data_IF_815302712106
#
_entry.id   IF_815302712106
#
_cell.length_a   1.000
_cell.length_b   1.000
_cell.length_c   1.000
_cell.angle_alpha   90.00
_cell.angle_beta   90.00
_cell.angle_gamma   90.00
#
_symmetry.space_group_name_H-M   'P 1'
#
loop_
_entity.id
_entity.type
_entity.pdbx_description
1 polymer ?
#
# COMPACT_ATOMS: atom_id res chain seq x y z
N UNK A 1 -39.29 -38.93 42.70
CA UNK A 1 -39.26 -38.40 43.81
C UNK A 1 -37.87 -37.65 43.78
N UNK A 2 -37.89 -36.37 43.57
CA UNK A 2 -37.81 -35.30 44.07
C UNK A 2 -35.65 -35.98 44.94
N UNK A 3 -34.90 -34.83 44.95
CA UNK A 3 -34.60 -34.07 45.08
C UNK A 3 -33.62 -32.77 44.25
N UNK A 4 -34.12 -31.64 44.52
CA UNK A 4 -33.40 -29.95 44.11
C UNK A 4 -32.08 -29.98 44.75
N UNK A 5 -30.82 -28.89 44.36
CA UNK A 5 -30.08 -28.07 45.19
C UNK A 5 -28.44 -28.01 44.98
N UNK A 6 -28.45 -26.96 43.94
CA UNK A 6 -27.67 -25.63 44.25
C UNK A 6 -26.79 -25.18 45.17
N UNK A 7 -25.33 -25.22 45.29
CA UNK A 7 -24.90 -23.85 45.18
C UNK A 7 -22.89 -24.01 45.30
N UNK A 8 -22.89 -22.87 44.22
CA UNK A 8 -21.73 -21.74 45.01
C UNK A 8 -20.12 -22.33 45.23
N UNK A 9 -19.18 -22.21 44.15
CA UNK A 9 -18.32 -21.57 44.45
C UNK A 9 -17.79 -20.17 44.27
N UNK A 10 -17.22 -19.67 44.78
CA UNK A 10 -16.37 -18.21 44.85
C UNK A 10 -15.51 -18.10 43.78
N UNK A 11 -15.94 -17.43 43.12
CA UNK A 11 -14.48 -16.30 42.20
C UNK A 11 -13.62 -15.30 43.13
N UNK A 12 -12.72 -16.08 43.06
CA UNK A 12 -11.36 -15.36 43.30
C UNK A 12 -10.94 -14.70 42.50
N UNK A 13 -11.01 -13.50 42.07
CA UNK A 13 -10.53 -12.29 41.64
C UNK A 13 -8.64 -12.30 41.83
N UNK A 14 -8.23 -12.51 40.98
CA UNK A 14 -6.57 -12.21 40.82
C UNK A 14 -6.19 -11.08 40.01
N UNK A 15 -5.72 -10.01 40.65
CA UNK A 15 -5.43 -9.46 39.91
C UNK A 15 -4.68 -9.57 38.63
N UNK A 16 -4.20 -8.56 37.66
CA UNK A 16 -3.60 -8.35 36.89
C UNK A 16 -3.15 -6.82 36.64
N UNK A 17 -2.14 -6.31 36.95
CA UNK A 17 -1.46 -5.46 36.46
C UNK A 17 -1.11 -5.31 35.12
N UNK A 18 -1.47 -4.29 34.57
CA UNK A 18 -1.16 -4.45 32.63
C UNK A 18 -1.13 -2.73 32.39
N UNK A 19 0.15 -2.27 32.27
CA UNK A 19 1.31 -1.80 31.49
C UNK A 19 0.03 -0.61 30.89
N UNK A 20 0.58 0.88 30.97
CA UNK A 20 0.52 1.84 30.75
C UNK A 20 0.90 2.16 28.69
N UNK A 21 -0.31 2.17 28.25
CA UNK A 21 0.27 2.31 26.78
C UNK A 21 0.41 3.63 26.54
N UNK A 22 1.69 4.07 26.37
CA UNK A 22 2.29 5.24 25.00
C UNK A 22 1.43 5.36 23.76
N UNK A 23 0.78 5.74 23.57
CA UNK A 23 0.06 6.25 22.44
C UNK A 23 0.78 7.29 21.37
N UNK A 24 2.21 6.41 20.40
CA UNK A 24 3.04 6.93 19.31
C UNK A 24 1.65 7.41 18.63
N UNK A 25 1.56 8.38 18.62
CA UNK A 25 0.82 9.60 17.25
C UNK A 25 1.88 9.58 16.40
N UNK A 26 1.32 8.88 15.71
CA UNK A 26 2.20 8.71 14.03
C UNK A 26 1.96 10.44 13.73
N UNK A 27 3.19 10.49 13.11
CA UNK A 27 2.95 12.29 12.80
C UNK A 27 2.24 12.07 11.45
N UNK A 28 1.20 12.31 10.96
CA UNK A 28 -0.11 12.13 9.94
C UNK A 28 1.17 13.70 8.68
N UNK A 29 2.08 12.88 7.49
CA UNK A 29 2.50 13.37 6.91
C UNK A 29 1.16 14.01 5.97
N UNK A 30 0.59 15.31 5.90
CA UNK A 30 -0.14 15.39 5.31
C UNK A 30 1.24 16.18 3.71
N UNK A 31 0.89 15.16 3.18
CA UNK A 31 1.20 15.68 1.57
C UNK A 31 0.80 16.73 0.77
N UNK A 32 1.54 17.77 0.87
CA UNK A 32 0.78 19.26 -0.19
C UNK A 32 0.46 18.89 -1.34
N UNK A 33 -0.78 18.64 -1.47
CA UNK A 33 -1.43 18.95 -3.24
C UNK A 33 -1.14 19.92 -3.37
N UNK A 34 0.13 20.00 -4.41
CA UNK A 34 0.11 20.72 -5.92
C UNK A 34 -0.67 21.01 -6.41
N UNK A 35 -1.85 21.67 -6.35
CA UNK A 35 -2.61 22.30 -7.22
C UNK A 35 -1.88 23.18 -8.20
N UNK A 36 -1.57 22.33 -8.96
CA UNK A 36 -1.57 23.18 -10.36
C UNK A 36 -2.47 23.85 -10.76
N UNK A 37 -2.44 24.95 -10.62
CA UNK A 37 -3.60 26.10 -11.11
C UNK A 37 -3.34 26.28 -12.67
N UNK A 38 -3.62 25.67 -13.58
CA UNK A 38 -3.33 26.03 -14.67
C UNK A 38 -3.93 27.02 -15.12
N UNK A 39 -4.07 28.73 -14.52
CA UNK A 39 -4.80 29.79 -15.12
C UNK A 39 -4.52 29.56 -17.01
N UNK A 40 -5.40 29.35 -17.53
CA UNK A 40 -5.83 29.17 -19.39
C UNK A 40 -6.42 30.30 -19.01
N UNK A 41 -6.48 31.61 -19.37
CA UNK A 41 -6.56 32.74 -19.46
C UNK A 41 -7.09 32.99 -21.25
N UNK A 42 -8.23 32.34 -21.82
CA UNK A 42 -8.28 32.16 -23.35
C UNK A 42 -9.33 33.68 -22.95
N UNK A 43 -8.49 34.43 -23.08
CA UNK A 43 -9.72 35.75 -23.55
C UNK A 43 -9.15 35.93 -25.22
N UNK A 44 -9.75 35.78 -26.44
CA UNK A 44 -9.27 35.78 -27.57
C UNK A 44 -11.23 36.85 -27.67
N UNK A 45 -10.42 37.87 -27.67
CA UNK A 45 -11.38 39.15 -28.45
C UNK A 45 -10.84 39.37 -29.50
N UNK A 46 -12.12 39.40 -30.80
CA UNK A 46 -11.39 39.32 -32.36
C UNK A 46 -11.13 41.08 -32.65
N UNK A 47 -10.27 41.71 -33.13
CA UNK A 47 -9.78 42.32 -33.37
C UNK A 47 -8.95 42.59 -34.35
N UNK A 48 -9.57 42.58 -35.59
CA UNK A 48 -9.27 42.99 -37.39
C UNK A 48 -8.69 44.08 -37.21
N UNK A 49 -7.33 44.35 -37.09
CA UNK A 49 -6.59 44.75 -38.08
C UNK A 49 -5.35 44.68 -38.83
N UNK A 50 -5.13 45.06 -40.00
CA UNK A 50 -3.93 44.65 -40.82
C UNK A 50 -2.82 45.97 -40.34
N UNK A 51 -1.54 44.76 -40.83
CA UNK A 51 -0.15 45.89 -41.04
C UNK A 51 0.53 44.58 -41.55
N UNK A 52 1.22 45.06 -42.36
CA UNK A 52 2.40 44.69 -43.37
C UNK A 52 3.59 44.96 -42.21
N UNK A 53 4.51 44.37 -41.97
CA UNK A 53 5.65 45.15 -41.54
C UNK A 53 6.76 43.82 -41.50
N UNK A 54 7.59 43.70 -42.47
CA UNK A 54 8.19 42.43 -42.18
C UNK A 54 9.44 42.45 -41.62
N UNK A 55 9.35 41.91 -40.66
CA UNK A 55 10.69 41.90 -39.48
C UNK A 55 10.98 40.22 -39.67
N UNK A 56 12.39 39.88 -39.93
CA UNK A 56 13.12 39.03 -39.95
C UNK A 56 13.09 38.20 -38.44
N UNK A 57 12.35 36.89 -38.45
CA UNK A 57 12.31 36.34 -38.33
C UNK A 57 13.76 36.00 -36.81
N UNK A 58 14.08 36.08 -35.92
CA UNK A 58 15.11 35.95 -35.29
C UNK A 58 14.62 33.94 -34.64
N UNK A 59 15.49 33.10 -35.99
CA UNK A 59 15.79 31.72 -35.55
C UNK A 59 16.15 31.52 -34.38
N UNK A 60 15.25 31.32 -33.66
CA UNK A 60 15.15 31.12 -32.36
C UNK A 60 15.52 30.01 -32.34
N UNK A 61 16.90 29.33 -32.73
CA UNK A 61 17.34 27.99 -32.03
C UNK A 61 16.75 27.85 -30.22
N UNK A 62 16.00 26.96 -30.55
CA UNK A 62 15.65 26.44 -28.88
C UNK A 62 16.78 25.78 -29.01
N UNK A 63 17.41 25.62 -28.37
CA UNK A 63 18.45 24.92 -27.84
C UNK A 63 17.28 24.20 -27.58
N UNK A 64 17.11 22.60 -27.47
CA UNK A 64 16.86 21.76 -27.00
C UNK A 64 17.03 21.20 -25.53
N UNK A 65 17.30 21.97 -24.83
CA UNK A 65 17.85 21.91 -23.27
C UNK A 65 16.29 21.25 -22.57
N UNK A 66 16.10 20.07 -23.51
CA UNK A 66 15.79 18.42 -23.05
C UNK A 66 16.74 18.45 -21.58
N UNK A 67 16.57 18.64 -20.29
CA UNK A 67 17.02 18.48 -19.55
C UNK A 67 17.51 16.82 -19.55
N UNK A 68 18.72 16.23 -19.83
CA UNK A 68 19.00 14.86 -19.97
C UNK A 68 18.56 14.10 -19.29
N UNK A 69 17.10 13.49 -19.65
CA UNK A 69 15.85 12.61 -19.05
C UNK A 69 16.52 11.90 -18.03
N UNK A 70 16.84 12.25 -16.89
CA UNK A 70 18.11 11.56 -16.09
C UNK A 70 17.79 9.83 -16.58
N UNK A 71 19.09 9.32 -16.95
CA UNK A 71 19.24 8.34 -17.50
C UNK A 71 20.17 7.35 -16.37
N UNK A 72 19.18 7.41 -15.05
CA UNK A 72 19.90 6.44 -14.15
C UNK A 72 19.77 5.19 -14.57
N UNK A 73 20.40 4.55 -14.80
CA UNK A 73 20.68 3.23 -14.51
C UNK A 73 19.59 2.23 -13.33
N UNK A 74 19.08 1.52 -14.00
CA UNK A 74 18.01 0.86 -13.30
C UNK A 74 18.14 -0.06 -11.82
N UNK A 75 18.02 0.11 -10.80
CA UNK A 75 18.46 -0.50 -9.42
C UNK A 75 16.51 -0.94 -9.06
N UNK A 76 16.36 -1.95 -9.08
CA UNK A 76 14.98 -2.36 -7.83
C UNK A 76 14.71 -3.69 -7.36
N UNK A 77 14.67 -3.67 -6.18
CA UNK A 77 14.94 -4.32 -5.11
C UNK A 77 16.58 -4.51 -5.49
N UNK A 78 17.46 -3.43 -5.19
CA UNK A 78 18.47 -3.60 -5.03
C UNK A 78 19.62 -4.64 -5.56
N UNK A 79 18.54 -4.87 -7.09
CA UNK A 79 19.00 -4.95 -8.43
C UNK A 79 19.08 -4.52 -9.38
N UNK A 80 20.04 -4.60 -10.20
CA UNK A 80 20.50 -3.58 -11.51
C UNK A 80 21.73 -2.88 -11.82
N UNK A 81 22.03 -2.63 -12.77
CA UNK A 81 23.39 -1.82 -13.47
C UNK A 81 23.74 -0.45 -12.33
N UNK A 82 22.55 0.02 -12.33
CA UNK A 82 22.57 1.46 -11.28
C UNK A 82 22.30 0.94 -9.80
N UNK A 83 22.46 -0.30 -9.59
CA UNK A 83 22.42 0.00 -7.62
C UNK A 83 23.71 0.25 -7.31
N UNK A 84 24.83 0.26 -7.95
CA UNK A 84 26.23 0.71 -7.57
C UNK A 84 26.93 2.16 -7.79
N UNK A 85 26.00 2.87 -8.73
CA UNK A 85 25.84 3.88 -8.57
C UNK A 85 25.34 4.53 -7.66
N UNK A 86 24.07 3.91 -7.31
CA UNK A 86 22.71 4.47 -6.40
C UNK A 86 23.44 4.18 -4.79
N UNK A 87 24.51 3.91 -4.88
CA UNK A 87 25.24 3.24 -3.45
C UNK A 87 26.61 4.32 -3.32
N UNK A 88 27.33 4.90 -4.62
CA UNK A 88 28.17 5.53 -4.41
C UNK A 88 28.44 6.57 -2.91
N UNK A 89 29.36 6.08 -2.29
CA UNK A 89 29.47 6.92 -1.04
C UNK A 89 28.51 6.86 0.27
N UNK A 90 28.11 5.83 -0.09
CA UNK A 90 27.22 5.22 1.66
C UNK A 90 26.93 3.97 1.26
N UNK A 91 28.00 3.00 2.57
CA UNK A 91 27.92 1.93 3.56
C UNK A 91 26.63 1.73 3.75
N UNK A 92 25.60 2.28 4.41
CA UNK A 92 24.55 1.79 4.72
C UNK A 92 23.50 1.51 3.27
N UNK A 93 23.60 2.25 2.24
CA UNK A 93 22.74 2.30 1.29
C UNK A 93 22.89 1.12 0.32
N UNK A 94 24.67 0.95 0.28
CA UNK A 94 25.15 -0.93 -0.37
C UNK A 94 24.27 -2.01 0.83
N UNK A 95 24.17 -1.68 1.81
CA UNK A 95 23.94 -2.80 2.83
C UNK A 95 22.14 -3.24 2.88
N UNK A 96 21.36 -1.75 2.54
CA UNK A 96 19.87 -2.06 2.30
C UNK A 96 19.59 -2.56 0.85
N UNK A 97 20.33 -2.17 -0.03
CA UNK A 97 20.24 -2.48 -1.11
C UNK A 97 20.49 -4.47 -1.21
N UNK A 98 21.76 -4.97 -0.45
CA UNK A 98 22.00 -6.53 -0.20
C UNK A 98 20.93 -6.77 0.55
N UNK A 99 20.22 -6.31 1.47
CA UNK A 99 18.95 -7.00 2.24
C UNK A 99 17.85 -6.25 1.61
N UNK A 100 17.53 -6.09 0.50
CA UNK A 100 16.52 -6.15 -0.43
C UNK A 100 16.37 -7.23 -1.42
N UNK A 101 17.96 -7.46 -2.35
CA UNK A 101 18.46 -8.50 -2.81
C UNK A 101 17.93 -9.76 -2.52
N UNK A 102 18.50 -9.91 -0.67
CA UNK A 102 18.28 -11.29 -0.12
C UNK A 102 16.82 -11.40 0.21
N UNK A 103 16.09 -10.20 0.38
CA UNK A 103 14.52 -10.51 0.92
C UNK A 103 13.66 -10.49 -0.81
N UNK A 104 14.17 -10.74 -1.83
CA UNK A 104 13.30 -10.12 -2.59
C UNK A 104 12.04 -10.80 -3.00
N UNK A 105 12.39 -12.48 -3.06
CA UNK A 105 11.76 -13.68 -3.25
C UNK A 105 10.29 -13.42 -2.25
N UNK A 106 10.74 -13.09 -0.57
CA UNK A 106 10.02 -12.64 -0.11
C UNK A 106 9.11 -11.68 -0.07
N UNK A 107 9.19 -10.76 -0.62
CA UNK A 107 8.60 -9.67 -0.86
C UNK A 107 7.69 -9.64 -1.32
N UNK A 108 8.06 -10.38 -3.04
CA UNK A 108 7.35 -10.83 -3.91
C UNK A 108 6.15 -11.43 -3.80
N UNK A 109 6.12 -12.28 -2.92
CA UNK A 109 5.18 -13.46 -2.26
C UNK A 109 3.94 -12.60 -1.52
N UNK A 110 4.67 -11.81 -0.57
CA UNK A 110 3.76 -11.02 0.23
C UNK A 110 3.11 -10.14 -0.44
N UNK A 111 3.77 -9.39 -1.50
CA UNK A 111 3.13 -8.87 -2.37
C UNK A 111 1.70 -9.52 -3.28
N UNK A 112 2.08 -10.45 -3.57
CA UNK A 112 1.13 -11.37 -4.14
C UNK A 112 -0.03 -11.78 -3.51
N UNK A 113 0.54 -12.57 -2.22
CA UNK A 113 -1.01 -12.40 -1.25
C UNK A 113 -1.29 -11.15 -0.51
N UNK A 114 -1.03 -10.45 -0.46
CA UNK A 114 -1.26 -8.91 -0.34
C UNK A 114 -2.63 -8.39 -1.29
N UNK A 115 -2.11 -8.40 -2.48
CA UNK A 115 -2.65 -8.17 -3.92
C UNK A 115 -3.90 -9.17 -3.68
N UNK A 116 -3.62 -10.16 -3.56
CA UNK A 116 -4.88 -11.35 -3.54
C UNK A 116 -6.06 -11.19 -2.17
N UNK A 117 -5.38 -11.27 -1.19
CA UNK A 117 -6.13 -10.68 -0.22
C UNK A 117 -7.12 -9.31 -0.14
N UNK A 118 -6.59 -8.17 -1.07
CA UNK A 118 -7.36 -7.27 -0.88
C UNK A 118 -8.25 -7.22 -2.14
N UNK A 119 -7.86 -7.31 -3.24
CA UNK A 119 -8.58 -7.44 -4.57
C UNK A 119 -9.66 -8.09 -4.66
N UNK A 120 -9.51 -9.36 -4.29
CA UNK A 120 -10.27 -10.67 -4.58
C UNK A 120 -11.45 -10.81 -3.45
N UNK A 121 -11.03 -9.96 -2.32
CA UNK A 121 -12.13 -9.96 -1.01
C UNK A 121 -13.37 -9.34 -1.68
N UNK A 122 -13.31 -7.98 -1.88
CA UNK A 122 -14.33 -7.30 -2.64
C UNK A 122 -15.09 -7.75 -3.89
N UNK A 123 -14.47 -8.56 -4.50
CA UNK A 123 -15.23 -9.40 -5.73
C UNK A 123 -15.74 -10.32 -5.07
N UNK A 124 -15.66 -11.24 -4.15
CA UNK A 124 -16.29 -12.17 -3.53
C UNK A 124 -17.45 -11.46 -2.52
N UNK A 125 -17.56 -10.73 -2.21
CA UNK A 125 -18.68 -9.98 -0.83
C UNK A 125 -19.82 -10.27 -1.89
N UNK A 126 -19.11 -9.23 -3.26
CA UNK A 126 -20.59 -9.50 -4.70
C UNK A 126 -21.22 -10.65 -4.61
N UNK A 127 -20.49 -12.13 -4.14
CA UNK A 127 -21.62 -13.67 -4.18
C UNK A 127 -21.92 -13.88 -3.38
N UNK A 128 -22.00 -13.21 -2.54
CA UNK A 128 -22.32 -13.45 -0.36
C UNK A 128 -21.59 -14.89 -0.25
N UNK A 129 -19.95 -14.76 -0.59
CA UNK A 129 -18.81 -15.52 -0.13
C UNK A 129 -17.82 -14.77 0.59
N UNK A 130 -17.02 -15.60 1.29
CA UNK A 130 -15.72 -14.84 1.92
C UNK A 130 -14.56 -16.01 1.44
N UNK A 131 -13.58 -14.81 1.39
CA UNK A 131 -12.46 -15.63 1.01
C UNK A 131 -11.35 -15.84 2.64
N UNK A 132 -11.31 -17.04 2.51
CA UNK A 132 -10.70 -17.24 3.69
C UNK A 132 -9.31 -18.15 3.56
N UNK A 133 -8.22 -17.39 4.00
CA UNK A 133 -6.24 -18.15 4.17
C UNK A 133 -6.76 -19.54 4.81
N UNK A 134 -6.15 -20.59 4.07
CA UNK A 134 -6.22 -21.37 5.26
C UNK A 134 -4.58 -21.68 5.31
N UNK A 135 -3.83 -21.33 4.21
CA UNK A 135 -2.62 -21.83 4.53
C UNK A 135 -1.58 -21.06 3.69
N UNK A 136 -0.43 -21.15 3.67
CA UNK A 136 0.43 -20.72 1.88
C UNK A 136 -0.14 -20.75 1.17
N UNK A 137 -0.36 -19.34 0.47
CA UNK A 137 -1.08 -19.81 -0.62
C UNK A 137 -2.40 -20.38 -1.11
N UNK A 138 -3.57 -20.68 0.09
CA UNK A 138 -4.24 -21.55 -0.04
C UNK A 138 -5.68 -20.39 0.73
N UNK A 139 -6.78 -20.84 -0.54
CA UNK A 139 -7.21 -19.74 -0.18
C UNK A 139 -8.96 -20.59 -0.62
N UNK A 140 -9.32 -20.28 0.65
CA UNK A 140 -11.16 -20.94 0.65
C UNK A 140 -11.78 -19.92 0.57
N UNK A 141 -13.30 -20.49 -0.20
CA UNK A 141 -14.47 -19.73 -0.42
C UNK A 141 -15.46 -20.34 0.59
N UNK A 142 -15.77 -19.50 1.90
CA UNK A 142 -16.93 -19.62 2.18
C UNK A 142 -17.98 -18.84 2.35
N UNK A 143 -19.18 -19.71 2.27
CA UNK A 143 -20.62 -19.29 2.43
C UNK A 143 -20.22 -17.88 3.59
N UNK A 144 -21.70 -17.44 4.24
CA UNK A 144 -21.63 -16.49 4.64
C UNK A 144 -22.12 -17.19 6.34
N UNK A 145 -22.76 -18.27 5.93
CA UNK A 145 -23.20 -19.59 7.05
C UNK A 145 -21.93 -20.13 7.46
N UNK A 146 -21.24 -20.70 6.81
CA UNK A 146 -19.63 -21.37 7.25
C UNK A 146 -19.00 -20.68 7.83
N UNK A 147 -19.30 -19.49 7.07
CA UNK A 147 -17.94 -18.40 8.08
C UNK A 147 -18.50 -18.12 9.48
N UNK A 148 -19.99 -17.38 9.86
CA UNK A 148 -20.50 -17.61 10.58
C UNK A 148 -19.96 -18.49 11.99
N UNK A 149 -20.33 -19.90 11.46
CA UNK A 149 -19.90 -21.15 12.25
C UNK A 149 -18.69 -21.13 12.29
N UNK A 150 -17.82 -20.62 11.68
CA UNK A 150 -16.05 -20.83 11.39
C UNK A 150 -15.72 -19.77 12.70
N UNK A 151 -15.97 -18.37 12.69
CA UNK A 151 -16.11 -17.83 13.44
C UNK A 151 -16.54 -18.04 14.81
N UNK A 152 -17.43 -18.59 14.99
CA UNK A 152 -18.52 -18.66 16.30
C UNK A 152 -17.54 -20.21 17.10
N UNK A 153 -16.47 -21.22 16.07
CA UNK A 153 -16.01 -22.07 16.41
C UNK A 153 -14.64 -21.51 17.02
N UNK A 154 -13.89 -20.40 16.75
CA UNK A 154 -12.65 -19.58 16.43
C UNK A 154 -11.88 -20.62 15.83
N UNK A 155 -12.21 -20.73 14.73
CA UNK A 155 -11.33 -21.20 13.91
C UNK A 155 -11.01 -19.99 12.74
N UNK A 156 -11.86 -19.19 12.54
CA UNK A 156 -10.85 -18.17 11.71
C UNK A 156 -11.00 -16.32 12.37
N UNK A 157 -10.23 -15.95 12.20
CA UNK A 157 -10.14 -14.57 12.77
C UNK A 157 -9.38 -13.39 11.39
N UNK A 158 -9.84 -13.22 11.13
CA UNK A 158 -9.48 -11.53 9.66
C UNK A 158 -9.38 -12.35 8.86
N UNK A 159 -10.61 -12.86 8.00
CA UNK A 159 -9.78 -13.83 6.85
C UNK A 159 -8.98 -14.93 6.73
N UNK A 160 -8.82 -15.10 8.20
CA UNK A 160 -7.62 -15.87 8.04
C UNK A 160 -7.64 -17.12 9.06
N UNK A 161 -7.51 -18.86 9.27
CA UNK A 161 -7.98 -19.92 9.37
C UNK A 161 -6.57 -19.56 10.66
N UNK A 162 -6.65 -19.97 11.79
CA UNK A 162 -6.20 -20.22 13.03
C UNK A 162 -5.69 -21.69 13.67
N UNK A 163 -6.07 -22.80 12.87
CA UNK A 163 -6.50 -23.81 12.86
C UNK A 163 -4.40 -24.66 13.21
#
# INVERSE_FOLDING_TARGET
MKTSGLCALPVACCCTMGVSGFAMRHPHMQQPAQQVTRRGVFQSAGSVLASAAVLAAPQLVLADDRPSILRQEICEVGVGDGCAQAAEGSDLIRKLQQRSAERRAEREQQMLETYNEHNFADYFKTLNKRMVRKGPNQYVLMSETEYAAAEKAGLVYDNKYIK
#
